data_IF_086391290151
#
_entry.id   IF_086391290151
#
_cell.length_a   1.000
_cell.length_b   1.000
_cell.length_c   1.000
_cell.angle_alpha   90.00
_cell.angle_beta   90.00
_cell.angle_gamma   90.00
#
_symmetry.space_group_name_H-M   'P 1'
#
loop_
_entity.id
_entity.type
_entity.pdbx_description
1 polymer ?
#
# COMPACT_ATOMS: atom_id res chain seq x y z
N UNK A 1 27.00 -54.46 -29.88
CA UNK A 1 26.27 -53.52 -29.86
C UNK A 1 24.91 -53.71 -29.95
N UNK A 2 24.24 -53.46 -29.09
CA UNK A 2 23.76 -52.56 -27.80
C UNK A 2 23.27 -53.57 -27.23
N UNK A 3 23.79 -53.19 -25.65
CA UNK A 3 22.82 -53.95 -23.92
C UNK A 3 21.65 -53.09 -23.86
N UNK A 4 20.53 -53.37 -23.60
CA UNK A 4 19.11 -52.73 -22.83
C UNK A 4 19.41 -52.65 -21.84
N UNK A 5 19.86 -51.43 -21.55
CA UNK A 5 19.91 -51.04 -20.26
C UNK A 5 18.75 -50.16 -20.01
N UNK A 6 17.78 -51.09 -19.38
CA UNK A 6 16.63 -49.43 -19.20
C UNK A 6 16.70 -49.19 -17.72
N UNK A 7 17.26 -48.20 -17.58
CA UNK A 7 17.03 -46.99 -16.36
C UNK A 7 15.94 -46.99 -15.68
N UNK A 8 15.54 -47.61 -15.05
CA UNK A 8 13.99 -47.15 -14.13
C UNK A 8 13.62 -46.10 -13.74
N UNK A 9 12.63 -45.41 -13.68
CA UNK A 9 11.83 -44.11 -13.66
C UNK A 9 11.02 -44.69 -11.43
N UNK A 10 12.12 -44.37 -10.91
CA UNK A 10 11.84 -44.21 -9.55
C UNK A 10 11.63 -43.34 -8.76
N UNK A 11 10.21 -42.77 -8.54
CA UNK A 11 9.31 -41.75 -7.73
C UNK A 11 10.00 -42.13 -6.37
N UNK A 12 10.07 -40.81 -5.67
CA UNK A 12 10.01 -40.94 -4.58
C UNK A 12 8.43 -39.53 -4.32
N UNK A 13 7.31 -40.18 -4.10
CA UNK A 13 6.59 -39.22 -2.98
C UNK A 13 6.49 -39.93 -1.93
N UNK A 14 7.01 -38.46 -1.31
CA UNK A 14 6.74 -38.71 0.12
C UNK A 14 5.34 -38.17 0.61
N UNK A 15 4.63 -38.82 0.83
CA UNK A 15 3.80 -38.56 1.58
C UNK A 15 3.48 -38.58 2.95
N UNK A 16 3.89 -37.48 3.70
CA UNK A 16 3.98 -37.65 4.77
C UNK A 16 2.92 -36.73 6.13
N UNK A 17 1.77 -37.63 6.25
CA UNK A 17 0.68 -37.33 7.56
C UNK A 17 0.38 -35.69 7.65
N UNK A 18 -0.55 -35.26 7.85
CA UNK A 18 -1.43 -34.12 8.59
C UNK A 18 -1.72 -34.72 9.91
N UNK A 19 -1.06 -33.73 10.74
CA UNK A 19 -1.81 -34.18 12.28
C UNK A 19 -2.80 -32.91 12.13
N UNK A 20 -3.89 -32.62 12.39
CA UNK A 20 -5.39 -31.80 12.33
C UNK A 20 -4.78 -31.14 13.80
N UNK A 21 -3.88 -29.92 13.58
CA UNK A 21 -4.65 -28.99 14.74
C UNK A 21 -6.18 -27.95 13.94
N UNK A 22 -6.78 -28.14 14.57
CA UNK A 22 -8.01 -27.17 14.42
C UNK A 22 -7.46 -25.79 15.27
N UNK A 23 -7.31 -24.92 14.58
CA UNK A 23 -7.40 -23.45 14.93
C UNK A 23 -6.82 -22.58 13.48
N UNK A 24 -7.12 -22.60 12.45
CA UNK A 24 -6.92 -21.91 11.24
C UNK A 24 -8.33 -20.72 11.25
N UNK A 25 -7.55 -19.46 12.09
CA UNK A 25 -8.47 -18.40 11.73
C UNK A 25 -7.86 -18.01 10.16
N UNK A 26 -8.27 -18.59 9.26
CA UNK A 26 -7.93 -17.91 7.90
C UNK A 26 -8.33 -16.57 7.51
N UNK A 27 -6.82 -15.66 7.24
CA UNK A 27 -7.06 -14.30 7.25
C UNK A 27 -5.55 -14.24 7.24
N UNK A 28 -4.89 -14.76 6.42
CA UNK A 28 -3.08 -13.91 6.45
C UNK A 28 -2.48 -14.85 5.18
N UNK A 29 -2.93 -14.51 4.04
CA UNK A 29 -2.24 -14.31 2.83
C UNK A 29 -3.10 -13.58 1.54
N UNK A 30 -3.57 -12.21 2.18
CA UNK A 30 -3.60 -11.07 1.13
C UNK A 30 -3.73 -9.81 1.11
N UNK A 31 -2.25 -9.57 1.68
CA UNK A 31 -1.54 -8.14 2.37
C UNK A 31 -0.75 -7.76 1.32
N UNK A 32 -0.95 -8.15 -0.25
CA UNK A 32 -0.49 -7.17 -1.16
C UNK A 32 -1.04 -6.40 -2.32
N UNK A 33 -2.13 -6.07 -1.63
CA UNK A 33 -2.87 -5.14 -3.18
C UNK A 33 -3.60 -4.07 -2.34
N UNK A 34 -3.04 -3.83 -1.19
CA UNK A 34 -3.24 -2.37 -0.79
C UNK A 34 -2.74 -1.53 -1.79
N UNK A 35 -3.47 -1.23 -2.74
CA UNK A 35 -2.80 0.41 -3.14
C UNK A 35 -2.08 1.19 -1.62
N UNK A 36 -1.16 1.66 -2.28
CA UNK A 36 -0.94 3.23 -1.53
C UNK A 36 -2.26 3.73 -0.70
N UNK A 37 -2.95 2.87 0.04
CA UNK A 37 -4.44 3.41 0.81
C UNK A 37 -3.68 4.21 2.14
N UNK A 38 -2.52 4.88 2.30
CA UNK A 38 -1.84 5.72 3.15
C UNK A 38 -2.77 7.06 3.16
N UNK A 39 -3.89 6.82 2.25
CA UNK A 39 -5.11 7.50 2.40
C UNK A 39 -6.66 6.95 3.25
N UNK A 40 -6.30 5.56 3.26
CA UNK A 40 -8.22 4.70 3.78
C UNK A 40 -7.30 3.67 4.67
N UNK A 41 -6.10 2.71 4.39
CA UNK A 41 -5.91 2.26 5.71
C UNK A 41 -5.32 3.54 6.98
N UNK A 42 -6.14 3.81 7.92
CA UNK A 42 -6.29 4.16 9.05
C UNK A 42 -4.79 3.74 9.58
N UNK A 43 -3.92 4.21 9.16
CA UNK A 43 -2.59 4.71 10.12
C UNK A 43 -2.61 5.59 11.45
N UNK A 44 -3.13 4.84 12.61
CA UNK A 44 -2.88 5.56 13.69
C UNK A 44 -1.95 6.56 13.74
N UNK A 45 -2.70 7.77 13.54
CA UNK A 45 -2.38 9.06 13.57
C UNK A 45 -2.80 10.14 12.69
N UNK A 46 -3.74 9.38 11.32
CA UNK A 46 -4.55 10.35 10.43
C UNK A 46 -5.33 11.53 10.83
N UNK A 47 -4.27 12.63 11.09
CA UNK A 47 -4.61 13.86 11.65
C UNK A 47 -5.17 14.35 9.90
N UNK A 48 -6.49 14.65 10.07
CA UNK A 48 -7.34 15.35 9.01
C UNK A 48 -6.69 16.87 8.55
N UNK A 49 -6.74 16.87 7.12
CA UNK A 49 -6.48 18.29 6.62
C UNK A 49 -6.89 19.15 7.51
N UNK A 50 -7.81 19.30 8.14
CA UNK A 50 -8.61 20.16 8.72
C UNK A 50 -8.69 20.52 9.84
N UNK A 51 -7.08 19.55 10.46
CA UNK A 51 -7.43 19.33 11.87
C UNK A 51 -6.93 20.66 12.65
N UNK A 52 -7.29 20.82 13.88
CA UNK A 52 -6.98 21.73 14.64
C UNK A 52 -7.18 23.03 13.90
N UNK A 53 -7.62 23.70 12.99
CA UNK A 53 -8.55 24.69 12.46
C UNK A 53 -9.78 24.73 12.91
N UNK A 54 -9.62 25.48 14.08
CA UNK A 54 -11.36 26.28 14.72
C UNK A 54 -12.51 26.60 14.00
N UNK A 55 -13.16 25.51 13.75
CA UNK A 55 -14.64 25.81 13.18
C UNK A 55 -15.66 26.21 13.70
N UNK A 56 -16.25 27.08 13.15
CA UNK A 56 -17.62 27.59 13.87
C UNK A 56 -18.98 26.17 13.84
N UNK A 57 -19.54 26.06 14.40
CA UNK A 57 -20.81 24.83 14.39
C UNK A 57 -21.35 24.76 13.21
N UNK A 58 -21.71 26.19 12.72
CA UNK A 58 -22.05 26.06 11.12
C UNK A 58 -20.89 25.50 9.74
N UNK A 59 -19.56 26.09 10.08
CA UNK A 59 -18.78 25.51 8.92
C UNK A 59 -18.78 23.96 9.42
N UNK A 60 -18.21 23.24 10.73
CA UNK A 60 -18.63 21.96 11.02
C UNK A 60 -19.56 21.09 10.40
N UNK A 61 -21.10 21.39 10.43
CA UNK A 61 -21.96 20.93 10.42
C UNK A 61 -22.03 20.90 8.87
N UNK A 62 -21.58 21.91 7.43
CA UNK A 62 -21.51 22.44 6.70
C UNK A 62 -20.40 21.12 5.94
N UNK A 63 -19.29 20.81 6.97
CA UNK A 63 -18.53 19.88 6.42
C UNK A 63 -18.84 19.03 6.72
N UNK A 64 -19.47 18.54 7.54
CA UNK A 64 -19.82 17.04 7.99
C UNK A 64 -20.85 16.61 6.74
N UNK A 65 -21.92 17.94 6.52
CA UNK A 65 -22.85 17.34 5.09
C UNK A 65 -22.52 16.78 4.16
N UNK A 66 -21.25 17.47 3.64
CA UNK A 66 -20.57 17.68 2.15
C UNK A 66 -19.32 16.29 2.55
N UNK A 67 -19.23 15.69 3.41
CA UNK A 67 -18.24 14.83 3.43
C UNK A 67 -19.68 13.23 3.40
N UNK A 68 -20.46 13.39 3.82
CA UNK A 68 -21.75 12.72 4.20
C UNK A 68 -22.41 12.34 2.93
N UNK A 69 -22.35 13.25 2.26
CA UNK A 69 -23.19 13.36 0.55
C UNK A 69 -22.59 12.28 -0.17
N UNK A 70 -20.45 12.89 0.12
CA UNK A 70 -19.40 12.35 -0.53
C UNK A 70 -19.43 11.20 -0.50
N UNK A 71 -19.31 10.23 0.70
CA UNK A 71 -19.17 9.02 1.06
C UNK A 71 -20.76 8.03 0.21
N UNK A 72 -21.61 8.50 -0.05
CA UNK A 72 -23.08 7.60 -0.89
C UNK A 72 -22.44 7.67 -2.33
N UNK A 73 -21.66 8.87 -3.01
CA UNK A 73 -21.15 8.83 -3.99
C UNK A 73 -19.94 7.96 -4.58
N UNK A 74 -19.25 7.37 -3.33
CA UNK A 74 -18.06 6.51 -3.55
C UNK A 74 -18.00 5.44 -4.34
N UNK A 75 -16.93 5.01 -5.06
CA UNK A 75 -17.04 4.16 -6.33
C UNK A 75 -16.92 2.79 -5.17
N UNK A 76 -17.69 2.01 -5.81
CA UNK A 76 -17.75 0.46 -4.61
C UNK A 76 -16.06 0.01 -4.94
N UNK A 77 -15.66 -0.86 -4.12
CA UNK A 77 -14.69 -1.91 -4.62
C UNK A 77 -15.18 -2.84 -5.11
N UNK A 78 -14.57 -3.63 -6.45
CA UNK A 78 -14.78 -4.49 -6.93
C UNK A 78 -13.66 -5.89 -6.75
N UNK A 79 -14.72 -6.69 -6.28
CA UNK A 79 -13.99 -8.14 -5.85
C UNK A 79 -13.46 -9.09 -6.93
N UNK A 80 -14.24 -8.45 -7.91
CA UNK A 80 -13.44 -9.31 -9.11
C UNK A 80 -12.20 -8.49 -9.63
N UNK A 81 -11.67 -7.58 -9.36
CA UNK A 81 -10.43 -7.09 -9.59
C UNK A 81 -9.92 -7.51 -8.75
N UNK A 82 -10.08 -7.65 -7.36
CA UNK A 82 -8.87 -8.49 -6.06
C UNK A 82 -8.95 -9.87 -6.99
N UNK A 83 -9.79 -10.49 -7.34
CA UNK A 83 -9.62 -12.06 -7.75
C UNK A 83 -8.82 -12.02 -9.35
N UNK A 84 -9.08 -11.12 -10.08
CA UNK A 84 -8.14 -11.33 -11.58
C UNK A 84 -6.81 -10.98 -10.59
N UNK A 85 -6.51 -9.71 -9.94
CA UNK A 85 -4.95 -9.68 -9.75
C UNK A 85 -4.58 -10.97 -8.66
N UNK A 86 -5.15 -11.68 -8.43
CA UNK A 86 -4.42 -13.02 -7.24
C UNK A 86 -3.95 -14.09 -8.49
N UNK A 87 -5.06 -14.19 -9.45
CA UNK A 87 -4.67 -14.73 -10.35
C UNK A 87 -3.68 -14.44 -11.07
N UNK A 88 -3.30 -13.53 -11.96
CA UNK A 88 -2.14 -12.70 -12.26
C UNK A 88 -0.50 -13.34 -11.30
N UNK A 89 -1.06 -13.21 -10.02
CA UNK A 89 -0.12 -13.33 -9.09
C UNK A 89 0.50 -14.91 -8.69
N UNK A 90 -0.23 -15.39 -9.05
CA UNK A 90 -0.51 -17.34 -8.94
C UNK A 90 -0.25 -17.69 -10.28
N UNK A 91 0.52 -17.39 -11.52
CA UNK A 91 -0.07 -17.54 -12.82
C UNK A 91 1.71 -18.26 -12.59
N UNK A 92 1.37 -19.18 -13.15
CA UNK A 92 2.86 -19.88 -13.64
C UNK A 92 4.09 -19.03 -14.43
N UNK A 93 3.49 -18.54 -15.17
CA UNK A 93 4.63 -17.36 -15.97
C UNK A 93 3.88 -16.15 -15.59
N UNK A 94 4.98 -15.23 -15.84
CA UNK A 94 4.30 -14.02 -15.54
C UNK A 94 4.47 -13.09 -16.60
N UNK A 95 2.77 -13.01 -16.82
CA UNK A 95 2.28 -11.77 -18.17
C UNK A 95 2.27 -10.21 -17.47
N UNK A 96 3.60 -9.29 -18.01
CA UNK A 96 3.78 -7.89 -17.51
C UNK A 96 2.14 -7.44 -18.26
N UNK A 97 2.11 -8.01 -19.33
CA UNK A 97 1.24 -7.00 -20.06
C UNK A 97 -0.34 -7.22 -19.84
N UNK A 98 -0.69 -8.27 -18.98
CA UNK A 98 -1.62 -8.68 -18.40
C UNK A 98 -1.62 -7.75 -17.07
N UNK A 99 -1.07 -8.24 -16.28
CA UNK A 99 -0.87 -7.43 -14.94
C UNK A 99 -0.76 -5.43 -15.33
N UNK A 100 -0.28 -5.46 -16.15
CA UNK A 100 -0.13 -3.55 -16.72
C UNK A 100 -1.95 -3.53 -16.87
N UNK A 101 -2.17 -3.84 -17.78
CA UNK A 101 -4.11 -4.31 -18.32
C UNK A 101 -4.70 -3.83 -16.37
N UNK A 102 -4.49 -4.90 -15.86
CA UNK A 102 -5.51 -5.17 -14.34
C UNK A 102 -4.58 -3.58 -13.36
N UNK A 103 -4.01 -3.45 -13.90
CA UNK A 103 -3.05 -2.28 -12.72
C UNK A 103 -4.00 -0.92 -13.29
N UNK A 104 -4.22 -0.59 -14.77
CA UNK A 104 -4.61 0.64 -15.21
C UNK A 104 -5.90 0.80 -15.12
N UNK A 105 -7.03 -0.73 -14.90
CA UNK A 105 -8.12 -0.33 -14.79
C UNK A 105 -8.59 0.06 -13.22
N UNK A 106 -7.74 -0.80 -12.35
CA UNK A 106 -7.79 -0.35 -10.80
C UNK A 106 -7.56 1.17 -10.65
N UNK A 107 -6.61 1.28 -11.81
CA UNK A 107 -5.92 2.85 -10.83
C UNK A 107 -7.50 4.01 -11.57
N UNK A 108 -7.83 3.68 -12.96
CA UNK A 108 -9.31 4.40 -13.21
C UNK A 108 -10.27 4.70 -11.95
N UNK A 109 -10.81 3.82 -11.46
CA UNK A 109 -11.76 3.77 -10.22
C UNK A 109 -10.91 4.52 -9.17
N UNK A 110 -9.63 4.21 -8.78
CA UNK A 110 -8.74 5.52 -7.81
C UNK A 110 -8.70 6.84 -8.19
N UNK A 111 -8.50 7.09 -9.34
CA UNK A 111 -8.74 8.58 -9.99
C UNK A 111 -9.48 9.14 -9.79
N UNK A 112 -10.82 8.28 -10.05
CA UNK A 112 -12.02 8.99 -9.89
C UNK A 112 -12.38 9.37 -8.68
N UNK A 113 -12.53 7.93 -7.51
CA UNK A 113 -11.99 8.46 -5.71
C UNK A 113 -11.34 9.73 -6.17
N UNK A 114 -10.36 10.00 -5.87
CA UNK A 114 -9.23 10.87 -5.90
C UNK A 114 -9.54 12.21 -6.24
N UNK A 115 -10.32 12.17 -7.65
CA UNK A 115 -10.76 13.25 -7.58
C UNK A 115 -12.30 13.64 -6.51
N UNK A 116 -13.25 13.25 -6.79
CA UNK A 116 -14.11 13.52 -6.46
C UNK A 116 -13.96 13.77 -4.27
N UNK A 117 -13.00 13.13 -4.11
CA UNK A 117 -12.29 13.68 -2.60
C UNK A 117 -11.81 14.74 -2.75
N UNK A 118 -11.02 15.08 -3.69
CA UNK A 118 -10.54 16.22 -3.68
C UNK A 118 -11.64 17.51 -4.07
N UNK A 119 -12.02 17.51 -4.97
CA UNK A 119 -13.50 18.31 -4.94
C UNK A 119 -14.10 18.89 -3.58
N UNK A 120 -14.50 17.73 -2.82
CA UNK A 120 -15.19 17.87 -1.75
C UNK A 120 -14.43 18.61 -1.11
N UNK A 121 -13.02 18.59 -0.91
CA UNK A 121 -12.01 19.13 0.52
C UNK A 121 -11.65 20.79 -0.14
N UNK A 122 -11.54 21.13 -1.07
CA UNK A 122 -11.87 21.96 -2.28
C UNK A 122 -12.93 22.92 -1.73
N UNK A 123 -14.35 22.25 -1.60
CA UNK A 123 -15.36 22.84 -1.23
C UNK A 123 -15.36 23.17 0.12
N UNK A 124 -14.63 22.28 1.54
CA UNK A 124 -14.45 22.84 2.24
C UNK A 124 -13.26 23.68 3.11
N UNK A 125 -12.57 23.72 2.10
CA UNK A 125 -11.27 24.68 2.30
C UNK A 125 -12.40 26.23 2.03
N UNK A 126 -13.50 26.39 0.84
CA UNK A 126 -13.65 27.61 0.92
C UNK A 126 -15.19 27.63 1.81
N UNK A 127 -15.03 26.71 2.86
CA UNK A 127 -16.06 27.68 4.07
C UNK A 127 -15.44 28.66 4.88
N UNK A 128 -13.80 28.14 5.04
CA UNK A 128 -13.15 28.72 5.83
C UNK A 128 -12.96 30.23 5.23
N UNK A 129 -12.54 31.22 7.13
CA UNK A 129 -12.35 32.55 7.01
C UNK A 129 -10.56 32.35 6.62
N UNK A 130 -10.37 33.80 5.85
CA UNK A 130 -8.82 34.01 5.46
C UNK A 130 -8.02 33.41 6.83
N UNK A 131 -7.84 34.18 7.70
CA UNK A 131 -7.42 33.92 9.21
C UNK A 131 -7.58 32.11 9.34
N UNK A 132 -8.62 31.27 9.20
CA UNK A 132 -8.51 29.89 9.20
C UNK A 132 -7.52 29.44 8.02
N UNK A 133 -7.43 29.91 6.87
CA UNK A 133 -6.44 28.95 6.09
C UNK A 133 -5.23 29.55 6.43
N UNK A 134 -4.67 30.72 7.21
CA UNK A 134 -3.39 30.72 7.02
C UNK A 134 -3.08 30.09 8.38
N UNK A 135 -3.76 29.35 9.38
CA UNK A 135 -3.79 28.26 9.99
C UNK A 135 -3.55 27.13 9.55
N UNK A 136 -4.23 26.60 8.65
CA UNK A 136 -4.19 25.77 7.11
C UNK A 136 -2.70 25.42 6.87
N UNK A 137 -2.68 26.27 6.33
CA UNK A 137 -0.86 26.87 5.55
C UNK A 137 0.30 26.72 6.35
N UNK A 138 -0.11 27.12 7.73
CA UNK A 138 0.66 26.74 8.66
C UNK A 138 1.38 25.44 9.23
N UNK A 139 0.08 24.48 9.58
CA UNK A 139 0.09 23.33 9.76
C UNK A 139 0.52 22.22 8.47
N UNK A 140 0.18 22.94 7.42
CA UNK A 140 0.68 22.23 6.42
C UNK A 140 2.18 22.24 6.11
N UNK A 141 2.70 23.07 6.14
CA UNK A 141 3.98 23.36 6.26
C UNK A 141 4.88 22.64 7.33
N UNK A 142 4.23 22.32 8.58
CA UNK A 142 4.84 21.42 10.00
C UNK A 142 5.12 20.30 9.27
N UNK A 143 3.45 20.30 8.54
CA UNK A 143 3.48 18.22 8.21
C UNK A 143 4.93 18.18 6.93
N UNK A 144 4.42 18.96 5.96
CA UNK A 144 5.71 18.32 5.00
C UNK A 144 6.86 18.38 5.66
N UNK A 145 7.68 19.57 6.61
CA UNK A 145 8.75 19.19 7.48
C UNK A 145 9.05 17.90 7.91
N UNK A 146 7.95 17.25 9.19
CA UNK A 146 8.01 16.33 9.50
C UNK A 146 8.22 15.10 8.22
N UNK A 147 7.21 15.41 7.36
CA UNK A 147 7.53 14.26 6.20
C UNK A 147 8.89 14.38 5.86
N UNK A 148 9.37 15.31 5.61
CA UNK A 148 11.05 15.54 5.11
C UNK A 148 11.72 14.80 5.83
N UNK A 149 11.29 15.07 7.52
CA UNK A 149 12.14 14.41 8.54
C UNK A 149 12.64 12.71 8.16
N UNK A 150 11.40 12.43 8.39
CA UNK A 150 11.39 10.48 8.62
C UNK A 150 11.84 10.21 6.61
N UNK A 151 11.17 11.22 5.36
CA UNK A 151 12.07 10.14 4.38
C UNK A 151 13.05 10.29 4.49
N UNK A 152 13.86 11.36 5.14
CA UNK A 152 15.47 11.55 5.30
C UNK A 152 15.91 10.53 6.42
N UNK A 153 15.41 10.37 7.50
CA UNK A 153 15.57 9.12 8.38
C UNK A 153 15.78 7.86 7.42
N UNK A 154 14.10 7.19 7.06
CA UNK A 154 13.98 6.14 6.31
C UNK A 154 15.26 5.88 4.85
N UNK A 155 16.01 6.75 4.72
CA UNK A 155 16.69 7.11 3.38
C UNK A 155 17.98 6.27 4.05
N UNK A 156 18.56 7.12 5.68
CA UNK A 156 19.53 6.79 5.96
C UNK A 156 19.84 5.49 6.39
N UNK A 157 18.55 5.35 6.90
CA UNK A 157 18.80 3.42 7.79
C UNK A 157 18.37 2.46 6.32
N UNK A 158 18.24 2.99 5.26
CA UNK A 158 18.46 2.00 4.13
C UNK A 158 19.75 2.14 3.63
N UNK A 159 21.15 2.67 3.60
CA UNK A 159 22.08 2.67 3.12
C UNK A 159 23.28 1.76 4.19
N UNK A 160 23.66 0.90 3.47
CA UNK A 160 24.85 0.33 4.32
C UNK A 160 25.88 0.83 4.53
N UNK A 161 26.58 0.36 5.87
CA UNK A 161 27.49 1.22 6.76
C UNK A 161 28.70 0.91 5.67
N UNK A 162 29.37 2.20 6.18
CA UNK A 162 30.63 2.51 5.06
C UNK A 162 31.85 1.41 6.00
N UNK A 163 32.02 0.17 5.28
CA UNK A 163 33.44 -0.53 5.71
C UNK A 163 33.03 -1.73 6.31
N UNK A 164 33.06 -2.79 5.38
CA UNK A 164 33.95 -4.13 5.84
C UNK A 164 34.22 -4.51 4.24
N UNK A 165 35.44 -4.00 3.86
CA UNK A 165 36.43 -4.22 3.00
C UNK A 165 37.13 -5.63 3.65
N UNK A 166 36.39 -6.11 4.32
CA UNK A 166 38.17 -7.53 4.60
C UNK A 166 39.19 -7.51 3.50
N UNK A 167 40.03 -6.73 3.60
CA UNK A 167 41.62 -8.13 2.90
C UNK A 167 41.56 -8.98 3.17
N UNK A 168 41.54 -10.13 3.20
CA UNK A 168 42.34 -11.18 3.44
C UNK A 168 43.79 -11.45 2.57
N UNK A 169 44.01 -11.02 2.50
CA UNK A 169 46.04 -11.34 2.68
C UNK A 169 45.78 -12.93 3.15
N UNK A 170 45.63 -14.16 2.45
CA UNK A 170 46.08 -15.19 2.59
C UNK A 170 47.81 -15.11 2.39
N UNK A 171 48.75 -14.73 3.23
CA UNK A 171 50.43 -15.09 3.44
C UNK A 171 49.93 -16.69 3.72
N UNK A 172 50.47 -17.42 3.18
CA UNK A 172 51.07 -19.02 3.24
C UNK A 172 52.09 -19.57 3.57
N UNK A 173 52.99 -19.94 3.99
CA UNK A 173 54.35 -20.65 4.16
C UNK A 173 54.07 -21.92 4.61
N UNK A 174 54.84 -22.75 3.84
CA UNK A 174 55.14 -24.20 4.08
C UNK A 174 54.48 -25.14 3.07
#
# INVERSE_FOLDING_TARGET
>A
MQQFATLSLASLLMLGTFTASAAENGDALVSGWHSDDSAAKGASGQQGMFDGVRLTEQQRQQMRDLMHQSRQDKPAFNTDDVKAMHQLVTAETFDEAAVRAQITRMMSVQIERQIQMTRVRNQMYNLLTPAQKDILELKHKQRMKEMQQQISMFNQMAAPPPGTTNHTETDSPE
#
